data_IF_219363870214
#
_entry.id   IF_219363870214
#
_cell.length_a   1.000
_cell.length_b   1.000
_cell.length_c   1.000
_cell.angle_alpha   90.00
_cell.angle_beta   90.00
_cell.angle_gamma   90.00
#
_symmetry.space_group_name_H-M   'P 1'
#
loop_
_entity.id
_entity.type
_entity.pdbx_description
1 polymer ?
#
# COMPACT_ATOMS: atom_id res chain seq x y z
N UNK A 1 3.21 15.78 10.49
CA UNK A 1 3.73 14.43 9.29
C UNK A 1 4.98 13.60 9.95
N UNK A 2 4.58 12.86 10.88
CA UNK A 2 5.67 11.87 11.11
C UNK A 2 6.33 11.12 10.29
N UNK A 3 7.69 11.80 11.01
CA UNK A 3 8.52 11.40 10.12
C UNK A 3 8.69 9.66 9.68
N UNK A 4 8.19 8.99 8.71
CA UNK A 4 8.25 7.81 8.18
C UNK A 4 9.66 7.13 7.82
N UNK A 5 9.93 6.68 8.61
CA UNK A 5 10.97 6.12 8.21
C UNK A 5 11.54 5.19 7.00
N UNK A 6 11.88 5.92 5.95
CA UNK A 6 12.07 4.42 4.67
C UNK A 6 12.31 3.46 4.84
N UNK A 7 13.25 2.86 5.92
CA UNK A 7 13.23 1.63 6.27
C UNK A 7 12.01 0.43 7.17
N UNK A 8 11.00 1.42 7.76
CA UNK A 8 9.94 0.64 8.48
C UNK A 8 8.84 0.69 6.78
N UNK A 9 9.17 1.23 5.80
CA UNK A 9 8.07 0.68 4.85
C UNK A 9 8.51 -0.33 4.31
N UNK A 10 8.95 -0.96 4.74
CA UNK A 10 9.60 -2.43 3.67
C UNK A 10 8.64 -3.76 3.57
N UNK A 11 7.43 -3.99 2.86
CA UNK A 11 7.33 -4.92 2.92
C UNK A 11 8.17 -6.04 2.52
N UNK A 12 7.50 -7.53 2.77
CA UNK A 12 8.41 -8.64 2.54
C UNK A 12 8.14 -9.07 0.97
N UNK A 13 9.50 -9.31 0.41
CA UNK A 13 9.45 -8.94 -1.47
C UNK A 13 8.80 -10.42 -1.74
N UNK A 14 9.24 -11.80 -1.28
CA UNK A 14 8.34 -12.80 -1.72
C UNK A 14 6.87 -13.03 -1.67
N UNK A 15 6.22 -12.29 -1.18
CA UNK A 15 5.11 -12.58 -1.16
C UNK A 15 4.18 -10.98 -1.85
N UNK A 16 5.27 -10.37 -2.35
CA UNK A 16 4.98 -9.19 -3.21
C UNK A 16 5.49 -9.79 -4.97
N UNK A 17 6.29 -10.95 -5.55
CA UNK A 17 6.47 -11.31 -6.44
C UNK A 17 5.39 -12.25 -6.93
N UNK A 18 5.25 -12.70 -5.59
CA UNK A 18 4.16 -13.67 -5.85
C UNK A 18 2.99 -12.83 -6.49
N UNK A 19 2.41 -11.53 -5.71
CA UNK A 19 0.99 -11.33 -6.20
C UNK A 19 1.57 -10.38 -7.86
N UNK A 20 2.80 -10.26 -8.25
CA UNK A 20 3.30 -9.31 -9.61
C UNK A 20 3.29 -10.43 -10.39
N UNK A 21 3.60 -11.93 -10.31
CA UNK A 21 3.61 -12.62 -11.23
C UNK A 21 1.97 -13.03 -11.12
N UNK A 22 1.18 -12.88 -10.58
CA UNK A 22 -0.16 -13.65 -10.67
C UNK A 22 -0.69 -12.46 -11.69
N UNK A 23 -0.24 -11.40 -11.74
CA UNK A 23 -1.18 -10.23 -12.35
C UNK A 23 -0.35 -10.22 -13.78
N UNK A 24 1.04 -10.33 -14.43
CA UNK A 24 1.42 -10.82 -15.31
C UNK A 24 1.40 -12.10 -16.07
N UNK A 25 1.04 -13.13 -15.51
CA UNK A 25 1.19 -14.41 -16.17
C UNK A 25 2.50 -15.01 -16.02
N UNK A 26 2.24 -16.35 -17.02
CA UNK A 26 3.30 -17.19 -16.85
C UNK A 26 4.64 -16.51 -17.52
N UNK A 27 5.76 -17.02 -17.41
CA UNK A 27 7.06 -16.98 -18.15
C UNK A 27 7.66 -14.84 -17.86
N UNK A 28 6.53 -14.00 -17.21
CA UNK A 28 7.43 -13.14 -17.23
C UNK A 28 8.29 -13.50 -15.86
N UNK A 29 9.38 -11.93 -15.73
CA UNK A 29 10.57 -12.27 -15.00
C UNK A 29 10.77 -10.65 -14.66
N UNK A 30 10.66 -10.21 -13.33
CA UNK A 30 10.95 -9.08 -12.56
C UNK A 30 12.41 -8.40 -12.39
N UNK A 31 13.17 -7.56 -12.84
CA UNK A 31 14.45 -7.25 -12.16
C UNK A 31 14.19 -6.82 -10.60
N UNK A 32 15.43 -7.31 -9.93
CA UNK A 32 15.79 -6.68 -8.75
C UNK A 32 14.93 -5.22 -8.15
N UNK A 33 15.48 -4.26 -8.94
CA UNK A 33 14.99 -2.85 -8.62
C UNK A 33 13.48 -2.84 -8.75
N UNK A 34 12.92 -3.86 -9.97
CA UNK A 34 11.13 -3.62 -9.78
C UNK A 34 10.60 -3.89 -8.61
N UNK A 35 11.05 -4.99 -8.01
CA UNK A 35 10.63 -5.84 -6.76
C UNK A 35 10.29 -4.81 -5.95
N UNK A 36 12.08 -3.91 -5.61
CA UNK A 36 12.27 -3.29 -4.55
C UNK A 36 11.27 -2.33 -4.96
N UNK A 37 10.54 -1.62 -6.25
CA UNK A 37 9.70 -0.16 -6.21
C UNK A 37 8.45 -0.64 -6.36
N UNK A 38 8.03 -1.64 -6.37
CA UNK A 38 6.78 -2.58 -6.25
C UNK A 38 6.46 -2.61 -4.77
N UNK A 39 7.56 -3.02 -3.90
CA UNK A 39 6.89 -3.06 -2.30
C UNK A 39 7.39 -1.95 -1.55
N UNK A 40 7.99 -0.61 -2.20
CA UNK A 40 7.88 0.94 -1.89
C UNK A 40 6.41 0.50 -2.16
N UNK A 41 5.96 1.24 -3.57
CA UNK A 41 5.06 1.70 -3.53
C UNK A 41 3.80 1.30 -3.13
N UNK A 42 3.51 -0.11 -3.03
CA UNK A 42 2.44 -0.38 -2.08
C UNK A 42 2.97 -0.51 -0.76
N UNK A 43 3.70 -0.24 -0.36
CA UNK A 43 3.26 0.63 1.05
C UNK A 43 3.26 1.88 1.44
N UNK A 44 3.88 3.23 0.37
CA UNK A 44 2.98 3.84 0.16
C UNK A 44 1.59 4.59 0.08
N UNK A 45 1.12 3.23 -1.22
CA UNK A 45 -0.33 3.43 -1.76
C UNK A 45 -1.16 2.86 -0.17
N UNK A 46 -0.76 2.14 0.60
CA UNK A 46 -1.63 2.21 2.13
C UNK A 46 -1.54 2.87 2.88
N UNK A 47 -0.59 3.91 2.71
CA UNK A 47 -0.08 4.95 3.40
C UNK A 47 -1.02 6.01 3.22
N UNK A 48 -1.46 6.20 1.76
CA UNK A 48 -1.90 7.34 1.15
C UNK A 48 -3.48 6.86 1.53
N UNK A 49 -4.03 5.42 1.33
CA UNK A 49 -5.60 5.35 1.12
C UNK A 49 -5.79 5.62 3.15
N UNK A 50 -4.84 4.93 3.88
CA UNK A 50 -4.94 5.37 5.42
C UNK A 50 -5.04 6.85 5.78
N UNK A 51 -4.66 7.91 5.56
CA UNK A 51 -4.50 8.95 5.50
C UNK A 51 -6.25 9.98 4.30
N UNK A 52 -6.10 9.55 3.33
CA UNK A 52 -7.44 9.61 2.72
C UNK A 52 -8.68 8.91 3.99
N UNK A 53 -8.76 7.55 4.35
CA UNK A 53 -9.76 7.24 4.94
C UNK A 53 -9.50 7.97 6.63
N UNK A 54 -8.90 8.41 6.79
CA UNK A 54 -8.92 9.32 8.02
C UNK A 54 -9.48 10.73 8.15
N UNK A 55 -9.22 11.31 6.87
CA UNK A 55 -10.18 12.28 6.36
C UNK A 55 -11.50 12.52 6.24
N UNK A 56 -12.14 11.04 5.85
CA UNK A 56 -13.53 10.86 5.64
C UNK A 56 -13.86 10.40 7.33
N UNK A 57 -12.98 9.75 7.44
CA UNK A 57 -13.53 9.43 8.89
C UNK A 57 -14.03 10.61 10.34
N UNK A 58 -13.19 11.19 9.94
CA UNK A 58 -13.06 13.25 10.75
C UNK A 58 -13.98 14.05 9.64
N UNK A 59 -13.99 13.78 8.59
CA UNK A 59 -15.57 14.58 7.90
C UNK A 59 -16.65 13.92 8.77
N UNK A 60 -16.94 13.15 8.74
CA UNK A 60 -18.39 12.38 9.24
C UNK A 60 -18.13 12.51 11.11
N UNK A 61 -17.10 13.05 11.75
CA UNK A 61 -17.12 12.96 13.10
C UNK A 61 -16.96 12.02 13.73
N UNK A 62 -16.42 10.97 13.38
CA UNK A 62 -15.78 9.71 14.15
C UNK A 62 -14.52 9.84 13.89
N UNK A 63 -13.98 9.02 15.10
CA UNK A 63 -12.68 8.51 16.24
C UNK A 63 -11.94 7.44 15.13
N UNK A 64 -13.29 6.42 14.57
CA UNK A 64 -12.93 4.97 14.19
C UNK A 64 -12.58 5.30 12.40
N UNK A 65 -11.92 4.58 11.80
CA UNK A 65 -11.71 4.39 10.88
C UNK A 65 -12.23 2.95 10.31
N UNK A 66 -13.20 3.02 9.45
CA UNK A 66 -14.12 2.21 9.27
C UNK A 66 -13.55 1.13 7.80
N UNK A 67 -14.12 -0.06 7.25
CA UNK A 67 -14.21 -0.59 6.16
C UNK A 67 -14.61 -0.05 5.08
N UNK A 68 -16.16 1.01 5.04
CA UNK A 68 -16.54 1.42 4.05
C UNK A 68 -15.66 3.18 3.93
N UNK A 69 -14.46 3.93 4.92
CA UNK A 69 -14.20 5.04 4.66
C UNK A 69 -12.76 4.41 3.64
N UNK A 70 -12.19 3.39 4.34
CA UNK A 70 -11.58 2.55 3.06
C UNK A 70 -11.59 2.34 1.72
N UNK A 71 -12.81 1.97 1.48
CA UNK A 71 -13.40 1.62 0.10
C UNK A 71 -13.78 3.11 -0.68
N UNK A 72 -14.10 4.08 0.54
CA UNK A 72 -14.32 5.42 -0.15
C UNK A 72 -13.15 6.14 -0.46
N UNK A 73 -11.62 5.96 -0.11
CA UNK A 73 -10.73 6.19 -0.05
C UNK A 73 -9.72 6.06 -0.92
N UNK A 74 -10.44 4.73 -1.63
CA UNK A 74 -9.64 4.03 -3.02
C UNK A 74 -9.70 3.98 -4.03
#
# INVERSE_FOLDING_TARGET
MASVDPEDLKLPQAPIVKLMKQGAGEGVNFSNEAKVSVARAAAVFCLHVADHASDISNKAKRKTVTANDIIEAM
#
